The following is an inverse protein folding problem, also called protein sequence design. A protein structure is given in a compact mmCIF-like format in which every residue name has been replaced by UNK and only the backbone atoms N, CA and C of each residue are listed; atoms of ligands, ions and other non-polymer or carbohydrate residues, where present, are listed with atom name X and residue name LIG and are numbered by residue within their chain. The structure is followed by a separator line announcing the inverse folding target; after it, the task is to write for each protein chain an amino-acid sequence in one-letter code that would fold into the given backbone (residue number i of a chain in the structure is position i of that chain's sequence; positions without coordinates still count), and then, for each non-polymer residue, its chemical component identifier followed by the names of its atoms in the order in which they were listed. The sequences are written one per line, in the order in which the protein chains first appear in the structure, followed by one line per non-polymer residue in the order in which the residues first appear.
data_IF_207687522839
#
_entry.id   IF_207687522839
#
_cell.length_a   1.000
_cell.length_b   1.000
_cell.length_c   1.000
_cell.angle_alpha   90.00
_cell.angle_beta   90.00
_cell.angle_gamma   90.00
#
_symmetry.space_group_name_H-M   'P 1'
#
loop_
_entity.id
_entity.type
_entity.pdbx_description
1 polymer ?
#
# COMPACT_ATOMS: atom_id res chain seq x y z
N UNK A 1 -26.62 21.08 -4.02
CA UNK A 1 -25.31 21.17 -4.25
C UNK A 1 -25.38 22.11 -5.54
N UNK A 2 -24.64 23.17 -5.63
CA UNK A 2 -24.35 23.96 -6.88
C UNK A 2 -23.41 23.17 -7.49
N UNK A 3 -23.45 23.89 -9.04
CA UNK A 3 -22.77 23.64 -10.39
C UNK A 3 -21.21 23.90 -9.94
N UNK A 4 -21.49 24.98 -9.41
CA UNK A 4 -19.82 25.63 -8.90
C UNK A 4 -19.23 25.02 -8.27
N UNK A 5 -19.21 24.27 -7.20
CA UNK A 5 -18.83 23.24 -6.24
C UNK A 5 -18.68 21.68 -6.74
N UNK A 6 -19.10 21.65 -7.97
CA UNK A 6 -19.09 20.15 -8.60
C UNK A 6 -17.50 20.55 -9.65
N UNK A 7 -17.81 22.48 -10.16
CA UNK A 7 -16.32 22.37 -10.91
C UNK A 7 -14.96 22.88 -10.19
N UNK A 8 -15.51 22.68 -8.64
CA UNK A 8 -14.23 23.00 -7.71
C UNK A 8 -13.72 21.73 -7.36
N UNK A 9 -14.82 21.00 -7.36
CA UNK A 9 -14.31 19.44 -6.72
C UNK A 9 -13.50 18.67 -8.00
N UNK A 10 -14.12 18.97 -9.02
CA UNK A 10 -13.33 18.10 -10.17
C UNK A 10 -11.60 19.39 -10.63
N UNK A 11 -11.53 20.27 -10.33
CA UNK A 11 -10.25 20.78 -10.44
C UNK A 11 -9.77 20.13 -9.50
N UNK A 12 -10.06 20.07 -8.44
CA UNK A 12 -8.98 19.60 -6.99
C UNK A 12 -8.76 18.20 -7.23
N UNK A 13 -9.88 17.33 -7.83
CA UNK A 13 -9.68 16.05 -7.81
C UNK A 13 -8.32 15.69 -8.97
N UNK A 14 -8.13 16.78 -10.09
CA UNK A 14 -7.62 16.39 -11.39
C UNK A 14 -6.32 17.03 -10.93
N UNK A 15 -6.21 18.32 -10.48
CA UNK A 15 -4.71 18.45 -9.50
C UNK A 15 -3.83 17.81 -8.31
N UNK A 16 -4.54 16.83 -7.82
CA UNK A 16 -4.58 15.93 -6.54
C UNK A 16 -4.13 14.61 -7.52
N UNK A 17 -4.99 14.37 -8.82
CA UNK A 17 -4.48 12.95 -9.53
C UNK A 17 -3.00 13.16 -10.13
N UNK A 18 -2.92 14.45 -10.88
CA UNK A 18 -1.22 14.64 -11.23
C UNK A 18 -0.97 14.43 -10.27
N UNK A 19 -1.00 14.94 -9.31
CA UNK A 19 0.48 15.09 -8.10
C UNK A 19 0.45 13.43 -7.82
N UNK A 20 -0.72 12.55 -7.35
CA UNK A 20 -0.38 11.80 -6.78
C UNK A 20 -0.37 10.36 -7.72
N UNK A 21 -0.38 10.35 -9.41
CA UNK A 21 -0.31 9.68 -10.78
C UNK A 21 1.54 9.31 -10.56
N UNK A 22 2.24 9.63 -10.55
CA UNK A 22 3.42 9.67 -10.47
C UNK A 22 3.99 8.93 -8.77
N UNK A 23 3.37 8.74 -7.54
CA UNK A 23 3.63 8.16 -7.03
C UNK A 23 2.98 6.73 -6.65
N UNK A 24 1.88 6.73 -7.48
CA UNK A 24 0.87 5.60 -7.74
C UNK A 24 1.70 4.59 -8.61
N UNK A 25 1.85 5.05 -10.09
CA UNK A 25 2.86 4.12 -10.73
C UNK A 25 4.27 3.81 -10.03
N UNK A 26 4.73 4.72 -9.57
CA UNK A 26 5.93 3.92 -8.72
C UNK A 26 6.17 3.11 -7.35
N UNK A 27 4.97 3.33 -6.82
CA UNK A 27 4.51 2.25 -5.91
C UNK A 27 4.17 1.12 -7.15
N UNK A 28 3.03 1.13 -8.12
CA UNK A 28 2.80 0.13 -9.37
C UNK A 28 3.95 -0.90 -9.67
N UNK A 29 5.51 -0.10 -10.13
CA UNK A 29 6.48 -0.77 -9.94
C UNK A 29 7.84 -1.16 -9.01
N UNK A 30 7.33 -0.73 -8.19
CA UNK A 30 7.89 -1.01 -6.72
C UNK A 30 7.67 -1.44 -5.25
N UNK A 31 5.41 -2.20 -5.35
CA UNK A 31 5.14 -2.74 -4.25
C UNK A 31 5.61 -4.19 -3.93
N UNK A 32 6.43 -4.81 -4.63
CA UNK A 32 6.63 -6.16 -4.15
C UNK A 32 8.27 -6.29 -3.51
N UNK A 33 9.05 -5.32 -3.73
CA UNK A 33 10.38 -5.08 -2.85
C UNK A 33 9.86 -3.98 -1.60
N UNK A 34 8.74 -2.94 -1.37
CA UNK A 34 7.83 -2.38 0.02
C UNK A 34 7.47 -3.87 0.16
N UNK A 35 6.51 -4.64 0.30
CA UNK A 35 6.00 -5.93 0.56
C UNK A 35 6.98 -6.60 1.20
N UNK A 36 7.69 -7.29 0.80
CA UNK A 36 9.15 -8.06 1.06
C UNK A 36 10.00 -7.27 2.19
N UNK A 37 10.40 -5.85 2.19
CA UNK A 37 10.87 -5.00 2.96
C UNK A 37 10.28 -4.91 4.59
N UNK A 38 8.71 -4.56 4.51
CA UNK A 38 8.07 -4.67 5.09
C UNK A 38 7.62 -6.27 5.94
N UNK A 39 7.70 -7.00 5.16
CA UNK A 39 7.58 -8.63 6.01
C UNK A 39 8.84 -9.09 6.75
N UNK A 40 9.94 -8.71 5.92
CA UNK A 40 11.30 -8.71 6.84
C UNK A 40 11.56 -8.10 7.88
N UNK A 41 11.04 -6.51 8.01
CA UNK A 41 11.13 -5.37 9.36
C UNK A 41 10.42 -5.86 10.15
N UNK A 42 9.35 -6.74 9.52
CA UNK A 42 8.17 -7.25 10.81
C UNK A 42 8.42 -8.71 10.90
N UNK A 43 8.92 -9.33 10.97
CA UNK A 43 9.92 -10.40 10.74
C UNK A 43 10.62 -10.79 11.86
N UNK A 44 12.02 -9.53 11.87
CA UNK A 44 12.77 -8.88 12.93
C UNK A 44 12.45 -8.45 14.00
N UNK A 45 11.28 -7.69 13.83
CA UNK A 45 10.28 -7.41 15.23
C UNK A 45 9.73 -8.63 15.92
N UNK A 46 8.82 -8.98 15.15
CA UNK A 46 8.60 -10.40 15.92
C UNK A 46 9.39 -11.14 16.11
N UNK A 47 10.75 -11.20 15.66
CA UNK A 47 11.53 -12.03 16.57
C UNK A 47 12.22 -11.65 18.02
N UNK A 48 12.61 -10.03 17.47
CA UNK A 48 13.12 -9.32 18.64
C UNK A 48 12.29 -8.91 20.17
N UNK A 49 10.93 -9.17 19.86
CA UNK A 49 9.73 -9.37 20.74
C UNK A 49 9.58 -10.60 21.37
N UNK A 50 9.92 -11.53 20.68
CA UNK A 50 10.06 -12.75 21.17
C UNK A 50 8.17 -13.70 21.03
N UNK A 51 7.60 -13.36 20.21
CA UNK A 51 6.40 -13.42 19.27
C UNK A 51 6.55 -14.32 18.56
N UNK A 52 7.32 -14.98 17.97
CA UNK A 52 7.46 -15.91 16.87
C UNK A 52 6.18 -16.35 16.05
N UNK A 53 5.20 -16.49 16.83
CA UNK A 53 3.58 -17.07 16.63
C UNK A 53 2.75 -16.01 15.93
N UNK A 54 3.40 -14.98 15.84
CA UNK A 54 3.12 -13.36 15.25
C UNK A 54 2.93 -13.41 13.87
N UNK A 55 4.80 -13.30 13.63
CA UNK A 55 5.74 -13.61 13.00
C UNK A 55 5.31 -14.01 11.21
N UNK A 56 4.34 -15.32 11.49
CA UNK A 56 4.11 -16.36 10.61
C UNK A 56 2.54 -16.01 10.16
N UNK A 57 1.53 -14.62 11.25
CA UNK A 57 0.49 -14.55 11.10
C UNK A 57 0.99 -12.92 9.99
N UNK A 58 1.59 -12.56 10.21
CA UNK A 58 2.33 -11.45 9.39
C UNK A 58 2.88 -11.81 8.23
N UNK A 59 3.83 -12.56 7.68
CA UNK A 59 4.05 -13.51 6.79
C UNK A 59 2.99 -14.11 5.94
N UNK A 60 1.68 -14.46 6.55
CA UNK A 60 0.61 -14.91 5.70
C UNK A 60 -0.18 -14.05 5.28
N UNK A 61 0.04 -12.70 5.99
CA UNK A 61 -1.19 -11.49 5.74
C UNK A 61 -0.42 -10.82 4.50
N UNK A 62 0.90 -10.88 4.27
CA UNK A 62 1.92 -10.37 3.00
C UNK A 62 1.78 -11.07 2.43
N UNK A 63 2.00 -12.25 2.46
CA UNK A 63 1.48 -13.34 1.34
C UNK A 63 -0.26 -13.48 0.51
N UNK A 64 -1.05 -12.93 2.04
CA UNK A 64 -2.54 -13.20 1.34
C UNK A 64 -2.50 -11.25 0.63
N UNK A 65 -1.75 -10.47 0.57
CA UNK A 65 -1.50 -9.05 0.37
C UNK A 65 -0.87 -9.17 -1.59
N UNK A 66 0.15 -9.90 -1.13
CA UNK A 66 0.52 -10.47 -2.61
C UNK A 66 -0.36 -11.38 -4.14
N UNK A 67 -1.26 -12.25 -2.91
CA UNK A 67 -2.41 -13.26 -3.69
C UNK A 67 -3.41 -12.17 -4.26
N UNK A 68 -3.69 -11.50 -3.27
CA UNK A 68 -4.43 -10.23 -3.94
C UNK A 68 -4.58 -9.11 -4.92
N UNK A 69 -2.92 -8.96 -4.79
CA UNK A 69 -2.21 -7.95 -5.65
C UNK A 69 -1.94 -8.86 -7.09
N UNK A 70 -2.04 -10.34 -6.91
CA UNK A 70 -1.62 -10.56 -8.20
C UNK A 70 -2.51 -11.76 -9.25
N UNK A 71 -3.47 -11.24 -8.25
CA UNK A 71 -5.57 -11.92 -9.30
C UNK A 71 -5.58 -10.03 -10.24
N UNK A 72 -5.24 -9.36 -10.23
CA UNK A 72 -5.19 -7.91 -11.21
C UNK A 72 -5.17 -8.53 -12.55
#
# INVERSE_FOLDING_TARGET
MNPSDIQSLAEYFKEFSEKVSPYVEWLQGNWFPLVLSGEIVGAVIAVKLGRYRRGIGWLAAALATIWLGGTV
#
